data_IF_122891869743
#
_entry.id   IF_122891869743
#
_cell.length_a   1.000
_cell.length_b   1.000
_cell.length_c   1.000
_cell.angle_alpha   90.00
_cell.angle_beta   90.00
_cell.angle_gamma   90.00
#
_symmetry.space_group_name_H-M   'P 1'
#
loop_
_entity.id
_entity.type
_entity.pdbx_description
1 polymer ?
#
# COMPACT_ATOMS: atom_id res chain seq x y z
N UNK A 1 72.59 35.80 14.96
CA UNK A 1 71.82 35.01 15.42
C UNK A 1 70.16 35.25 15.16
N UNK A 2 70.03 36.42 13.92
CA UNK A 2 68.49 36.51 13.64
C UNK A 2 68.12 36.25 12.97
N UNK A 3 68.72 35.21 12.17
CA UNK A 3 67.90 35.32 10.58
C UNK A 3 67.17 33.79 10.93
N UNK A 4 67.97 33.14 11.37
CA UNK A 4 67.23 31.50 11.76
C UNK A 4 65.94 32.02 12.56
N UNK A 5 66.05 33.00 13.30
CA UNK A 5 64.50 33.23 14.15
C UNK A 5 63.43 33.24 13.41
N UNK A 6 63.79 34.91 12.04
CA UNK A 6 62.74 35.32 11.65
C UNK A 6 61.90 33.89 10.07
N UNK A 7 62.90 33.06 10.01
CA UNK A 7 63.00 31.67 9.22
C UNK A 7 61.44 30.73 9.98
N UNK A 8 61.93 30.84 11.18
CA UNK A 8 61.15 29.97 12.31
C UNK A 8 60.01 30.08 12.37
N UNK A 9 59.93 31.54 12.65
CA UNK A 9 58.78 32.37 12.60
C UNK A 9 57.35 31.90 11.36
N UNK A 10 58.02 32.33 10.55
CA UNK A 10 57.49 32.57 8.87
C UNK A 10 56.77 31.21 8.64
N UNK A 11 57.74 30.42 9.43
CA UNK A 11 57.00 28.45 9.04
C UNK A 11 55.93 27.92 10.29
N UNK A 12 55.96 28.56 11.02
CA UNK A 12 54.95 28.21 12.44
C UNK A 12 53.82 29.17 11.46
N UNK A 13 53.58 30.26 10.97
CA UNK A 13 52.58 30.93 10.59
C UNK A 13 51.86 30.27 9.03
N UNK A 14 52.53 30.00 8.42
CA UNK A 14 52.69 29.12 7.22
C UNK A 14 51.36 28.10 7.80
N UNK A 15 52.32 26.87 8.29
CA UNK A 15 51.62 25.93 9.16
C UNK A 15 50.24 26.02 9.84
N UNK A 16 50.33 27.21 10.37
CA UNK A 16 48.85 27.49 11.44
C UNK A 16 47.69 28.14 10.44
N UNK A 17 48.35 28.67 8.91
CA UNK A 17 47.45 29.03 7.78
C UNK A 17 46.61 27.71 7.21
N UNK A 18 48.21 27.23 6.92
CA UNK A 18 47.34 25.82 5.98
C UNK A 18 46.52 24.89 7.19
N UNK A 19 46.45 24.63 8.34
CA UNK A 19 45.93 24.11 9.12
C UNK A 19 44.62 25.31 9.28
N UNK A 20 44.67 26.09 9.31
CA UNK A 20 43.36 26.92 9.37
C UNK A 20 42.64 26.88 8.21
N UNK A 21 43.41 26.73 6.82
CA UNK A 21 42.82 26.25 5.81
C UNK A 21 42.07 25.24 5.37
N UNK A 22 42.78 24.13 6.28
CA UNK A 22 42.06 22.47 6.16
C UNK A 22 41.22 22.64 7.38
N UNK A 23 41.15 23.09 8.46
CA UNK A 23 40.05 22.93 9.59
C UNK A 23 38.70 24.02 9.20
N UNK A 24 39.20 24.84 8.09
CA UNK A 24 37.75 25.86 8.04
C UNK A 24 37.06 25.09 6.17
N UNK A 25 38.34 24.38 5.76
CA UNK A 25 37.51 23.39 5.09
C UNK A 25 36.73 22.05 5.34
N UNK A 26 37.00 21.52 6.69
CA UNK A 26 36.69 20.86 7.46
C UNK A 26 35.51 21.57 8.25
N UNK A 27 35.18 22.76 8.42
CA UNK A 27 34.00 23.11 8.95
C UNK A 27 32.98 24.01 8.39
N UNK A 28 33.30 24.28 6.85
CA UNK A 28 32.32 24.60 6.26
C UNK A 28 31.45 22.92 5.35
N UNK A 29 31.54 21.84 5.93
CA UNK A 29 30.93 20.76 5.84
C UNK A 29 29.66 20.77 6.64
N UNK A 30 29.00 21.79 7.57
CA UNK A 30 28.00 22.08 8.19
C UNK A 30 27.17 23.38 6.85
N UNK A 31 27.76 23.33 5.55
CA UNK A 31 27.06 24.47 5.26
C UNK A 31 25.43 24.02 4.75
N UNK A 32 24.28 24.40 5.03
CA UNK A 32 22.75 24.22 4.82
C UNK A 32 23.13 24.18 3.04
N UNK A 33 23.83 22.81 2.20
CA UNK A 33 23.99 23.09 0.95
C UNK A 33 22.81 22.57 -0.11
N UNK A 34 21.97 23.32 -0.40
CA UNK A 34 20.22 23.95 -0.68
C UNK A 34 20.57 23.01 -2.31
N UNK A 35 21.07 22.17 -2.54
CA UNK A 35 21.27 21.69 -4.14
C UNK A 35 20.12 20.18 -4.06
N UNK A 36 19.40 20.10 -4.93
CA UNK A 36 18.69 18.79 -5.71
C UNK A 36 19.10 17.59 -4.94
N UNK A 37 18.81 16.50 -4.52
CA UNK A 37 19.17 15.45 -4.04
C UNK A 37 19.87 14.88 -4.76
N UNK A 38 18.64 14.47 -6.22
CA UNK A 38 19.45 14.06 -7.22
C UNK A 38 19.47 15.07 -8.71
N UNK A 39 20.74 15.55 -9.04
CA UNK A 39 21.48 15.74 -9.77
C UNK A 39 20.75 15.71 -11.47
N UNK A 40 20.16 16.36 -11.85
CA UNK A 40 20.08 16.17 -13.30
C UNK A 40 18.23 15.53 -13.56
N UNK A 41 17.95 14.94 -12.13
CA UNK A 41 16.51 14.31 -12.62
C UNK A 41 15.14 15.16 -12.95
N UNK A 42 15.51 16.69 -12.30
CA UNK A 42 14.30 17.80 -12.81
C UNK A 42 14.10 17.58 -13.96
N UNK A 43 15.31 17.53 -14.92
CA UNK A 43 15.36 17.81 -16.21
C UNK A 43 14.70 16.75 -17.52
N UNK A 44 14.49 15.40 -16.54
CA UNK A 44 14.04 14.21 -17.12
C UNK A 44 12.55 13.57 -16.38
N UNK A 45 12.27 14.62 -15.44
CA UNK A 45 11.30 14.13 -14.84
C UNK A 45 9.87 14.05 -15.59
N UNK A 46 9.52 14.70 -16.77
CA UNK A 46 8.32 14.23 -17.29
C UNK A 46 8.91 12.80 -18.25
N UNK A 47 10.16 12.55 -18.61
CA UNK A 47 10.40 11.34 -19.30
C UNK A 47 10.88 9.89 -18.06
N UNK A 48 10.08 9.96 -17.47
CA UNK A 48 10.21 8.91 -16.16
C UNK A 48 9.52 7.73 -16.77
N UNK A 49 10.18 6.59 -16.98
CA UNK A 49 9.57 5.58 -17.65
C UNK A 49 9.47 4.13 -16.91
N UNK A 50 10.20 3.84 -15.98
CA UNK A 50 10.31 3.08 -15.36
C UNK A 50 10.65 3.60 -13.87
N UNK A 51 10.17 2.68 -12.58
CA UNK A 51 10.35 3.25 -11.31
C UNK A 51 10.78 1.60 -10.79
N UNK A 52 12.30 1.13 -9.82
CA UNK A 52 12.27 -0.07 -9.11
C UNK A 52 12.23 0.45 -7.68
N UNK A 53 11.79 -0.40 -6.74
CA UNK A 53 11.59 -0.27 -5.41
C UNK A 53 11.91 -0.94 -4.62
N UNK A 54 13.16 -1.26 -3.76
CA UNK A 54 13.42 -2.83 -3.56
C UNK A 54 14.37 -2.68 -2.03
N UNK A 55 13.81 -3.52 -1.17
CA UNK A 55 14.42 -3.88 0.53
C UNK A 55 15.34 -5.04 0.30
N UNK A 56 16.12 -5.12 1.17
CA UNK A 56 17.07 -6.14 1.32
C UNK A 56 16.33 -7.67 1.52
N UNK A 57 14.68 -7.34 2.00
CA UNK A 57 14.24 -8.77 1.96
C UNK A 57 12.29 -7.91 1.70
N UNK A 58 11.94 -9.06 1.16
CA UNK A 58 10.54 -8.72 1.43
C UNK A 58 9.62 -7.75 0.31
N UNK A 59 10.07 -7.07 -0.12
CA UNK A 59 9.64 -5.78 -1.06
C UNK A 59 10.49 -5.89 -2.48
N UNK A 60 9.88 -6.26 -3.43
CA UNK A 60 10.62 -5.99 -5.37
C UNK A 60 9.31 -5.41 -6.36
N UNK A 61 9.32 -4.15 -5.61
CA UNK A 61 8.63 -3.32 -6.54
C UNK A 61 9.12 -3.23 -7.91
N UNK A 62 8.22 -3.23 -9.43
CA UNK A 62 8.32 -2.54 -10.15
C UNK A 62 7.87 -2.18 -10.98
N UNK A 63 7.89 -0.92 -12.05
CA UNK A 63 6.79 -0.43 -12.78
C UNK A 63 7.10 0.17 -13.61
N UNK A 64 6.69 0.53 -14.96
CA UNK A 64 7.12 0.49 -16.11
C UNK A 64 5.89 1.60 -16.66
N UNK A 65 6.02 2.15 -17.52
CA UNK A 65 4.80 2.98 -18.36
C UNK A 65 5.17 2.44 -19.52
N UNK A 66 3.60 2.25 -19.48
CA UNK A 66 3.58 1.47 -21.09
C UNK A 66 1.94 2.01 -21.78
N UNK A 67 1.68 2.32 -22.43
CA UNK A 67 0.44 3.10 -23.46
C UNK A 67 -0.17 3.91 -22.37
N UNK A 68 1.30 4.93 -22.07
CA UNK A 68 0.68 6.03 -20.86
C UNK A 68 -0.11 5.73 -19.54
N UNK A 69 0.37 4.44 -19.57
CA UNK A 69 -0.76 3.82 -17.63
C UNK A 69 1.15 3.17 -17.11
N UNK A 70 1.11 3.55 -16.25
CA UNK A 70 1.90 2.54 -15.08
C UNK A 70 1.41 1.05 -14.99
N UNK A 71 2.29 0.14 -14.79
CA UNK A 71 1.47 -0.96 -14.84
C UNK A 71 3.18 -1.70 -14.19
N UNK A 72 2.82 -2.68 -13.34
CA UNK A 72 3.68 -4.00 -12.98
C UNK A 72 3.86 -5.03 -13.61
N UNK A 73 4.88 -4.87 -14.72
CA UNK A 73 5.34 -5.81 -15.76
C UNK A 73 5.25 -7.40 -15.42
N UNK A 74 6.46 -7.49 -14.30
CA UNK A 74 6.59 -8.89 -13.69
C UNK A 74 5.15 -9.23 -13.22
N UNK A 75 4.22 -8.70 -13.05
CA UNK A 75 2.52 -9.61 -12.92
C UNK A 75 1.79 -9.14 -13.88
N UNK A 76 2.40 -9.59 -15.37
CA UNK A 76 1.65 -9.53 -16.66
C UNK A 76 0.76 -8.21 -16.90
N UNK A 77 2.02 -6.91 -16.46
CA UNK A 77 1.35 -5.49 -16.40
C UNK A 77 0.05 -5.23 -15.93
N UNK A 78 0.02 -5.71 -14.88
CA UNK A 78 -0.82 -4.86 -13.70
C UNK A 78 -1.15 -4.10 -13.38
N UNK A 79 -2.19 -2.51 -13.36
CA UNK A 79 -1.84 -1.37 -13.66
C UNK A 79 -1.74 -1.23 -11.80
N UNK A 80 -0.99 -0.24 -12.29
CA UNK A 80 -0.35 0.68 -10.54
C UNK A 80 -1.15 1.84 -10.23
N UNK A 81 -1.75 1.82 -8.80
CA UNK A 81 -1.88 3.36 -8.42
C UNK A 81 -1.26 4.61 -8.97
N UNK A 82 -1.45 5.46 -10.22
CA UNK A 82 -1.03 6.50 -11.01
C UNK A 82 -0.43 7.11 -9.76
N UNK A 83 -1.41 7.90 -8.53
CA UNK A 83 -1.19 8.95 -7.93
C UNK A 83 -0.18 8.71 -6.95
N UNK A 84 -0.12 7.27 -6.30
CA UNK A 84 0.96 7.02 -5.47
C UNK A 84 2.70 7.25 -5.99
N UNK A 85 2.24 6.91 -7.05
CA UNK A 85 3.69 6.69 -8.17
C UNK A 85 4.12 8.25 -8.19
N UNK A 86 3.23 8.89 -8.63
CA UNK A 86 3.26 10.62 -9.08
C UNK A 86 3.46 10.88 -8.23
N UNK A 87 3.08 10.95 -7.38
CA UNK A 87 3.92 11.91 -5.38
C UNK A 87 4.97 11.03 -5.42
N UNK A 88 5.40 9.85 -5.34
CA UNK A 88 6.67 9.64 -4.93
C UNK A 88 7.61 10.29 -5.72
N UNK A 89 7.21 10.45 -7.38
CA UNK A 89 8.38 10.92 -8.21
C UNK A 89 8.40 12.23 -7.95
N UNK A 90 7.49 13.13 -8.31
CA UNK A 90 7.39 14.56 -7.46
C UNK A 90 8.25 14.90 -6.45
N UNK A 91 8.17 13.83 -5.16
CA UNK A 91 8.61 14.09 -4.09
C UNK A 91 10.53 14.23 -3.97
N UNK A 92 10.73 13.17 -5.27
CA UNK A 92 11.93 12.96 -5.46
C UNK A 92 12.82 14.16 -6.23
N UNK A 93 11.57 14.57 -7.20
CA UNK A 93 12.62 15.38 -8.00
C UNK A 93 12.42 16.63 -7.45
N UNK A 94 11.61 17.06 -6.58
CA UNK A 94 11.64 18.20 -5.43
C UNK A 94 12.70 18.08 -4.42
N UNK A 95 12.86 16.54 -3.83
CA UNK A 95 13.93 16.56 -2.57
C UNK A 95 15.34 17.21 -2.74
N UNK A 96 15.29 18.61 -1.35
CA UNK A 96 16.73 19.09 -1.77
C UNK A 96 17.35 18.74 -0.67
N UNK A 97 18.97 18.46 -0.37
CA UNK A 97 19.61 18.40 1.08
C UNK A 97 18.86 19.42 1.77
N UNK A 98 19.08 19.19 2.94
CA UNK A 98 18.98 20.21 4.19
C UNK A 98 20.13 20.03 4.96
N UNK A 99 20.87 18.61 5.48
CA UNK A 99 21.92 18.76 6.64
C UNK A 99 22.46 17.29 6.17
N UNK A 100 23.93 17.86 6.08
CA UNK A 100 24.87 16.73 6.15
C UNK A 100 25.05 15.45 7.59
N UNK A 101 24.60 14.55 7.38
CA UNK A 101 24.57 13.62 8.59
C UNK A 101 26.43 12.88 8.80
N UNK A 102 26.25 11.95 8.08
CA UNK A 102 27.09 10.97 8.53
C UNK A 102 28.28 10.55 6.70
N UNK A 103 29.23 10.65 7.23
CA UNK A 103 29.86 10.22 6.03
C UNK A 103 30.56 8.88 6.69
N UNK A 104 30.63 8.30 7.70
CA UNK A 104 31.10 7.55 8.68
C UNK A 104 30.35 5.99 8.22
N UNK A 105 30.62 4.65 7.52
CA UNK A 105 29.80 3.68 7.60
C UNK A 105 29.42 3.32 8.51
N UNK A 106 30.03 3.24 9.76
CA UNK A 106 29.73 2.74 11.55
C UNK A 106 27.94 2.98 11.56
N UNK A 107 27.92 4.48 11.38
CA UNK A 107 26.38 5.16 11.33
C UNK A 107 25.40 5.45 10.85
N UNK A 108 25.84 4.32 9.48
CA UNK A 108 24.52 4.10 8.35
C UNK A 108 22.91 2.90 9.12
N UNK A 109 23.39 2.04 10.38
CA UNK A 109 22.83 1.03 10.56
C UNK A 109 22.15 2.00 11.62
N UNK A 110 22.09 3.01 11.91
CA UNK A 110 21.23 4.00 12.68
C UNK A 110 20.61 4.78 12.52
N UNK A 111 20.72 4.97 11.01
CA UNK A 111 19.62 5.81 10.21
C UNK A 111 19.05 5.04 8.62
N UNK A 112 19.06 3.74 9.03
CA UNK A 112 18.40 2.80 7.85
C UNK A 112 18.76 3.17 7.11
N UNK A 113 20.60 3.29 6.70
CA UNK A 113 20.89 3.64 5.68
C UNK A 113 22.23 2.72 4.60
N UNK A 114 22.12 1.39 5.49
CA UNK A 114 22.90 0.33 5.02
C UNK A 114 22.46 0.20 3.43
N UNK A 115 23.62 -0.80 3.09
CA UNK A 115 23.30 -1.08 1.41
C UNK A 115 22.33 -2.26 1.40
N UNK A 116 21.07 -2.24 0.49
CA UNK A 116 20.35 -3.14 0.22
C UNK A 116 20.99 -5.07 0.20
N UNK A 117 22.44 -4.89 -0.09
CA UNK A 117 22.80 -5.96 -0.20
C UNK A 117 23.38 -6.65 1.19
N UNK A 118 23.13 -5.93 2.12
CA UNK A 118 23.61 -5.94 3.47
C UNK A 118 22.00 -6.72 3.98
N UNK A 119 22.02 -8.09 4.69
CA UNK A 119 20.64 -8.63 5.04
C UNK A 119 20.21 -7.89 5.72
N UNK A 120 20.51 -7.71 7.33
CA UNK A 120 19.79 -6.78 8.26
C UNK A 120 19.88 -5.15 7.63
N UNK A 121 19.85 -5.05 6.20
CA UNK A 121 19.38 -3.56 6.01
C UNK A 121 18.24 -2.73 5.99
N UNK A 122 17.89 -2.23 6.66
CA UNK A 122 16.79 -1.43 6.47
C UNK A 122 16.18 -0.26 5.84
N UNK A 123 17.27 -0.25 4.56
CA UNK A 123 17.05 0.81 3.80
C UNK A 123 16.00 0.22 2.78
N UNK A 124 15.62 1.17 1.96
CA UNK A 124 14.76 1.17 0.79
C UNK A 124 15.32 1.97 -0.42
N UNK A 125 15.95 1.00 -0.97
CA UNK A 125 16.48 1.12 -3.04
C UNK A 125 15.40 2.02 -3.54
N UNK A 126 15.58 3.09 -3.99
CA UNK A 126 14.39 3.73 -5.55
C UNK A 126 15.35 3.76 -6.53
N UNK A 127 14.63 2.95 -7.23
CA UNK A 127 15.27 3.94 -8.68
C UNK A 127 14.62 3.89 -9.78
N UNK A 128 14.98 5.40 -10.42
CA UNK A 128 14.15 6.14 -11.09
C UNK A 128 14.92 5.92 -12.31
N UNK A 129 14.53 5.55 -13.79
CA UNK A 129 14.90 5.70 -15.03
C UNK A 129 14.21 5.56 -16.21
N UNK A 130 15.11 7.30 -16.94
CA UNK A 130 14.41 7.45 -18.34
C UNK A 130 15.35 7.05 -19.28
N UNK A 131 14.73 6.18 -19.95
CA UNK A 131 15.67 5.39 -20.75
C UNK A 131 16.93 4.91 -20.63
N UNK A 132 17.97 5.36 -20.96
CA UNK A 132 19.52 5.29 -20.57
C UNK A 132 20.12 5.38 -19.48
N UNK A 133 18.96 6.70 -18.83
CA UNK A 133 19.27 7.31 -17.06
C UNK A 133 19.06 6.70 -16.18
N UNK A 134 19.75 6.74 -15.01
CA UNK A 134 18.78 6.06 -14.23
C UNK A 134 19.48 6.70 -12.74
N UNK A 135 18.38 7.07 -11.77
CA UNK A 135 18.85 8.29 -10.13
C UNK A 135 18.39 6.81 -9.49
N UNK A 136 19.53 6.95 -8.23
CA UNK A 136 19.27 5.79 -7.07
C UNK A 136 19.56 6.46 -6.16
N UNK A 137 18.65 6.23 -4.83
CA UNK A 137 18.53 6.78 -4.11
C UNK A 137 18.39 5.55 -2.47
N UNK A 138 19.33 5.42 -1.49
CA UNK A 138 18.35 4.55 -0.55
C UNK A 138 18.14 5.50 0.42
N UNK A 139 16.59 4.82 0.58
CA UNK A 139 15.95 5.73 1.84
C UNK A 139 15.91 5.26 3.28
N UNK A 140 16.33 5.56 4.21
CA UNK A 140 16.24 5.11 5.63
C UNK A 140 15.09 5.67 6.11
N UNK A 141 15.57 5.91 7.59
CA UNK A 141 14.42 6.31 8.67
C UNK A 141 14.21 7.85 8.40
N UNK A 142 12.79 8.01 9.37
CA UNK A 142 12.35 9.74 9.56
C UNK A 142 12.67 9.70 10.81
N UNK A 143 13.63 11.26 11.05
CA UNK A 143 13.86 11.61 12.20
C UNK A 143 12.34 11.89 12.64
N UNK A 144 12.58 11.65 14.25
CA UNK A 144 11.33 12.09 14.93
C UNK A 144 10.77 13.41 15.12
N UNK A 145 11.84 14.87 14.95
CA UNK A 145 11.47 15.94 14.99
C UNK A 145 11.59 16.60 13.73
N UNK A 146 11.47 16.10 12.68
CA UNK A 146 11.40 16.34 11.66
C UNK A 146 10.76 15.88 10.26
N UNK A 147 9.86 16.72 9.11
CA UNK A 147 9.25 16.08 8.39
C UNK A 147 9.97 15.48 7.11
N UNK A 148 11.22 15.83 7.42
CA UNK A 148 12.33 15.17 6.10
C UNK A 148 12.67 13.63 6.26
N UNK A 149 13.54 13.17 5.08
CA UNK A 149 13.82 11.66 5.16
C UNK A 149 15.54 11.85 5.63
N UNK A 150 16.05 10.75 6.34
CA UNK A 150 17.52 10.41 5.32
C UNK A 150 17.25 9.76 4.41
N UNK A 151 18.33 9.98 3.80
CA UNK A 151 19.28 9.31 2.42
C UNK A 151 20.62 9.03 2.10
N UNK A 152 20.84 8.39 1.12
CA UNK A 152 22.17 8.23 0.86
C UNK A 152 22.43 7.67 -0.72
N UNK A 153 23.03 8.40 -1.79
CA UNK A 153 23.36 7.95 -2.73
C UNK A 153 23.87 6.56 -2.67
N UNK A 154 23.77 5.65 -3.81
CA UNK A 154 24.21 4.33 -4.04
C UNK A 154 25.96 4.95 -4.26
N UNK A 155 26.55 3.91 -3.65
CA UNK A 155 28.46 4.22 -3.64
C UNK A 155 29.21 5.48 -3.45
N UNK A 156 28.19 6.49 -2.51
CA UNK A 156 28.76 7.31 -1.67
C UNK A 156 28.22 7.30 -0.32
N UNK A 157 29.23 7.40 0.92
CA UNK A 157 29.61 7.65 1.81
C UNK A 157 28.65 8.34 2.41
N UNK A 158 28.79 9.75 1.80
CA UNK A 158 27.71 10.77 2.61
C UNK A 158 26.35 10.64 2.77
N UNK A 159 25.50 10.43 4.33
CA UNK A 159 24.54 10.30 3.69
C UNK A 159 23.78 11.76 4.69
N UNK A 160 22.69 12.02 4.04
CA UNK A 160 22.17 13.31 4.54
C UNK A 160 20.59 13.46 4.84
N UNK A 161 19.78 14.78 5.51
CA UNK A 161 18.89 15.03 5.60
C UNK A 161 18.11 15.61 4.60
N UNK A 162 16.79 14.91 4.08
CA UNK A 162 16.07 15.87 3.05
C UNK A 162 15.13 16.60 3.56
N UNK A 163 14.75 17.66 3.01
CA UNK A 163 13.81 18.15 2.77
C UNK A 163 11.51 17.57 2.75
N UNK A 164 11.84 16.45 2.24
CA UNK A 164 10.85 15.81 1.84
C UNK A 164 11.16 14.59 2.31
N UNK A 165 9.60 13.89 2.58
CA UNK A 165 9.55 12.54 3.11
C UNK A 165 8.84 11.93 1.69
N UNK A 166 9.08 10.52 1.45
CA UNK A 166 9.43 9.55 0.48
C UNK A 166 8.08 8.48 1.46
N UNK A 167 6.65 8.49 0.76
CA UNK A 167 5.81 7.54 0.77
C UNK A 167 5.82 6.04 -0.21
N UNK A 168 6.24 5.15 0.35
CA UNK A 168 6.99 4.14 -0.49
C UNK A 168 6.00 2.79 0.22
N UNK A 169 6.05 2.11 -1.07
CA UNK A 169 5.12 0.84 -0.87
C UNK A 169 5.85 -0.13 0.39
N UNK A 170 5.03 -0.96 1.30
CA UNK A 170 5.29 -1.37 2.45
C UNK A 170 5.27 -2.83 1.98
N UNK A 171 4.43 -3.77 0.45
CA UNK A 171 4.62 -4.73 0.36
C UNK A 171 4.58 -4.51 -1.69
N UNK A 172 4.80 -5.73 -2.22
CA UNK A 172 4.90 -5.39 -3.16
C UNK A 172 3.45 -5.04 -4.32
N UNK A 173 2.55 -5.57 -3.50
CA UNK A 173 1.09 -5.29 -3.79
C UNK A 173 0.65 -4.03 -3.46
N UNK A 174 0.73 -3.41 -2.57
CA UNK A 174 0.56 -2.22 -1.95
C UNK A 174 0.09 -1.50 -2.97
N UNK A 175 0.68 -0.93 -4.55
CA UNK A 175 0.64 0.01 -4.90
C UNK A 175 0.03 -0.22 -6.65
N UNK A 176 -0.46 -1.69 -6.32
CA UNK A 176 -0.97 -2.11 -7.65
C UNK A 176 -2.42 -1.69 -7.37
N UNK A 177 -3.20 -1.23 -8.40
CA UNK A 177 -5.03 -1.07 -8.10
C UNK A 177 -5.22 -2.10 -7.84
N UNK A 178 -6.37 -1.69 -6.83
CA UNK A 178 -7.43 -1.85 -5.51
C UNK A 178 -8.14 -1.09 -5.69
N UNK A 179 -9.67 -1.88 -4.87
CA UNK A 179 -9.86 -2.69 -4.97
C UNK A 179 -10.12 -3.85 -6.57
N UNK A 180 -9.53 -5.13 -6.56
CA UNK A 180 -10.39 -5.99 -7.61
C UNK A 180 -11.22 -5.93 -8.61
N UNK A 181 -12.33 -5.74 -8.04
CA UNK A 181 -13.15 -5.00 -8.84
C UNK A 181 -13.98 -3.48 -9.28
N UNK A 182 -13.44 -3.35 -10.55
CA UNK A 182 -13.72 -1.84 -10.96
C UNK A 182 -14.68 -1.66 -11.07
N UNK A 183 -15.68 -1.62 -10.10
CA UNK A 183 -16.96 -1.26 -9.80
C UNK A 183 -17.39 -0.50 -8.21
N UNK A 184 -18.46 0.17 -8.37
CA UNK A 184 -18.46 1.38 -7.54
C UNK A 184 -20.27 0.20 -6.59
N UNK A 185 -20.13 0.38 -5.00
CA UNK A 185 -21.56 -0.13 -4.70
C UNK A 185 -22.63 0.54 -5.20
N UNK A 186 -23.01 2.09 -5.79
CA UNK A 186 -23.61 2.67 -5.76
C UNK A 186 -24.19 1.93 -7.53
N UNK A 187 -23.39 1.08 -7.98
CA UNK A 187 -23.62 0.67 -9.63
C UNK A 187 -24.12 -0.87 -9.36
N UNK A 188 -24.20 -1.43 -8.18
CA UNK A 188 -24.74 -2.70 -8.11
C UNK A 188 -26.10 -2.75 -7.92
N UNK A 189 -26.66 -3.60 -8.93
CA UNK A 189 -28.56 -3.65 -9.06
C UNK A 189 -28.32 -4.75 -8.12
N UNK A 190 -27.63 -5.76 -8.19
CA UNK A 190 -27.86 -7.31 -7.52
C UNK A 190 -26.32 -8.10 -6.89
N UNK A 191 -26.43 -8.47 -5.82
CA UNK A 191 -25.19 -9.44 -5.85
C UNK A 191 -25.72 -10.96 -5.30
N UNK A 192 -26.20 -12.13 -5.74
CA UNK A 192 -26.50 -13.38 -5.62
C UNK A 192 -25.11 -13.93 -5.22
N UNK A 193 -25.59 -15.03 -4.19
CA UNK A 193 -24.69 -16.03 -4.10
C UNK A 193 -25.13 -17.53 -4.85
N UNK A 194 -24.60 -18.11 -5.59
CA UNK A 194 -25.01 -19.30 -6.00
C UNK A 194 -25.07 -20.44 -4.90
N UNK A 195 -25.96 -21.45 -5.40
CA UNK A 195 -26.11 -22.72 -4.99
C UNK A 195 -26.78 -23.33 -3.64
N UNK A 196 -27.12 -24.20 -3.15
CA UNK A 196 -28.08 -24.59 -2.35
C UNK A 196 -28.63 -23.96 -1.35
N UNK A 197 -27.39 -23.00 -0.86
CA UNK A 197 -27.41 -22.32 0.47
C UNK A 197 -27.17 -20.86 0.09
N UNK A 198 -27.45 -20.64 -1.32
CA UNK A 198 -27.42 -19.37 -2.18
C UNK A 198 -28.47 -18.07 -1.13
N UNK A 199 -28.31 -16.74 -1.82
CA UNK A 199 -29.32 -15.48 -1.82
C UNK A 199 -29.12 -15.15 -2.77
N UNK A 200 -30.31 -13.96 -2.92
CA UNK A 200 -30.02 -12.60 -3.46
C UNK A 200 -30.39 -11.38 -2.75
N UNK A 201 -29.81 -10.91 -2.75
CA UNK A 201 -29.31 -9.10 -2.34
C UNK A 201 -29.39 -8.21 -3.22
N UNK A 202 -30.24 -7.45 -3.02
CA UNK A 202 -30.87 -6.62 -4.22
C UNK A 202 -31.17 -5.04 -4.31
N UNK A 203 -31.41 -3.98 -5.36
CA UNK A 203 -31.75 -2.56 -4.82
C UNK A 203 -32.52 -2.60 -6.53
N UNK A 204 -33.91 -2.76 -6.25
CA UNK A 204 -35.08 -2.44 -7.26
C UNK A 204 -34.42 -1.23 -8.12
N UNK A 205 -33.99 -0.14 -7.05
CA UNK A 205 -33.58 1.23 -7.81
C UNK A 205 -32.83 1.63 -7.03
N UNK A 206 -31.85 2.85 -7.63
CA UNK A 206 -30.75 3.56 -7.36
C UNK A 206 -30.71 4.06 -5.83
N UNK A 207 -32.23 4.81 -5.83
CA UNK A 207 -32.49 5.48 -4.70
C UNK A 207 -32.85 4.89 -3.31
N UNK A 208 -32.99 3.64 -3.37
CA UNK A 208 -33.26 2.62 -2.35
C UNK A 208 -32.04 2.94 -1.35
N UNK A 209 -32.44 3.34 -0.22
CA UNK A 209 -31.05 3.35 0.56
C UNK A 209 -30.83 1.87 1.26
N UNK A 210 -30.89 1.08 1.39
CA UNK A 210 -30.14 0.03 1.77
C UNK A 210 -30.92 -1.12 0.44
N UNK A 211 -29.86 -2.04 0.21
CA UNK A 211 -30.16 -3.01 0.16
C UNK A 211 -31.02 -4.36 0.34
N UNK A 212 -32.03 -5.21 -0.09
CA UNK A 212 -33.22 -6.11 0.16
C UNK A 212 -32.51 -7.72 -0.03
N UNK A 213 -33.20 -8.38 0.78
CA UNK A 213 -32.99 -9.59 0.68
C UNK A 213 -34.04 -10.39 -0.26
N UNK A 214 -33.82 -10.78 -1.76
CA UNK A 214 -35.07 -11.02 -2.60
C UNK A 214 -36.14 -12.11 -1.68
N UNK A 215 -35.53 -13.13 -1.17
CA UNK A 215 -36.82 -14.45 -0.71
C UNK A 215 -36.24 -14.32 1.34
N UNK A 216 -36.87 -13.24 1.52
CA UNK A 216 -36.37 -13.01 3.34
C UNK A 216 -38.42 -13.47 3.74
N UNK A 217 -38.39 -14.25 4.44
CA UNK A 217 -39.54 -14.69 4.70
C UNK A 217 -40.44 -14.28 6.30
N UNK A 218 -41.71 -13.88 5.62
CA UNK A 218 -42.05 -12.91 6.61
C UNK A 218 -42.11 -12.78 8.09
N UNK A 219 -41.85 -13.52 8.75
CA UNK A 219 -41.04 -13.85 10.00
C UNK A 219 -40.00 -13.38 10.42
N UNK A 220 -39.19 -13.29 9.38
CA UNK A 220 -37.85 -13.12 9.63
C UNK A 220 -37.51 -11.32 9.54
N UNK A 221 -36.41 -11.20 10.04
CA UNK A 221 -36.21 -9.72 10.21
C UNK A 221 -34.65 -9.49 10.20
N UNK A 222 -33.95 -8.74 9.16
CA UNK A 222 -32.88 -8.43 9.13
C UNK A 222 -31.96 -7.86 10.79
N UNK A 223 -30.34 -8.45 11.10
CA UNK A 223 -30.59 -7.94 12.43
C UNK A 223 -30.29 -6.30 12.20
N UNK A 224 -30.05 -5.46 11.45
CA UNK A 224 -29.82 -4.13 11.45
C UNK A 224 -30.17 -3.72 9.92
N UNK A 225 -30.85 -2.48 10.08
CA UNK A 225 -31.14 -2.26 8.31
C UNK A 225 -29.89 -1.96 7.63
N UNK A 226 -28.95 -2.13 7.32
CA UNK A 226 -27.75 -1.84 6.69
C UNK A 226 -27.18 -3.31 6.68
N UNK A 227 -27.36 -4.24 7.38
CA UNK A 227 -26.59 -5.51 7.06
C UNK A 227 -26.42 -5.81 6.00
N UNK A 228 -27.26 -5.44 5.00
CA UNK A 228 -26.91 -6.33 3.63
C UNK A 228 -25.84 -5.33 2.66
N UNK A 229 -26.05 -3.67 3.06
CA UNK A 229 -25.04 -2.88 2.84
C UNK A 229 -23.08 -3.60 2.50
N UNK A 230 -23.46 -4.16 3.88
CA UNK A 230 -21.83 -4.58 4.46
C UNK A 230 -21.63 -5.93 3.66
N UNK A 231 -22.38 -6.45 2.78
CA UNK A 231 -22.27 -7.63 2.16
C UNK A 231 -21.86 -7.21 0.78
N UNK A 232 -22.91 -6.08 0.17
CA UNK A 232 -22.52 -5.55 -1.07
C UNK A 232 -20.66 -5.24 -0.99
N UNK A 233 -20.57 -4.20 0.02
CA UNK A 233 -19.31 -3.31 0.43
C UNK A 233 -18.27 -4.72 0.36
N UNK A 234 -18.39 -5.62 1.23
CA UNK A 234 -17.33 -6.41 1.32
C UNK A 234 -17.00 -7.30 -0.43
N UNK A 235 -17.75 -7.49 -1.38
CA UNK A 235 -17.50 -7.42 -2.79
C UNK A 235 -16.86 -6.49 -3.56
N UNK A 236 -17.16 -5.26 -3.03
CA UNK A 236 -17.04 -4.11 -3.97
C UNK A 236 -15.87 -3.39 -3.24
N UNK A 237 -14.94 -3.21 -2.14
CA UNK A 237 -13.94 -2.91 -1.44
C UNK A 237 -12.94 -4.62 -1.60
N UNK A 238 -13.57 -5.48 -2.45
CA UNK A 238 -12.23 -6.44 -2.22
C UNK A 238 -11.35 -6.28 -2.58
N UNK A 239 -10.08 -6.43 -1.50
CA UNK A 239 -8.18 -6.10 -1.95
C UNK A 239 -8.15 -7.74 -1.86
N UNK A 240 -6.64 -7.70 -2.30
CA UNK A 240 -5.99 -8.93 -2.37
C UNK A 240 -5.07 -8.51 -1.83
N UNK A 241 -3.93 -9.31 -1.53
CA UNK A 241 -2.56 -9.47 -0.90
C UNK A 241 -1.82 -10.25 -1.63
N UNK A 242 -1.57 -10.77 -2.71
CA UNK A 242 -0.84 -11.30 -3.72
C UNK A 242 -2.39 -11.38 -5.24
N UNK A 243 -1.19 -11.65 -6.28
CA UNK A 243 -1.78 -11.90 -7.10
C UNK A 243 -0.56 -13.43 -7.38
N UNK A 244 -1.81 -14.53 -7.41
CA UNK A 244 -1.13 -15.92 -7.61
C UNK A 244 -0.85 -16.59 -8.94
N UNK A 245 0.27 -17.69 -9.53
CA UNK A 245 0.59 -17.97 -10.64
C UNK A 245 -0.97 -18.74 -10.89
N UNK A 246 -1.35 -18.81 -12.58
CA UNK A 246 -2.29 -19.11 -13.09
C UNK A 246 -2.93 -20.44 -12.62
N UNK A 247 -1.75 -21.51 -12.17
CA UNK A 247 -1.68 -22.84 -11.94
C UNK A 247 -2.56 -23.25 -10.06
N UNK A 248 -2.21 -22.16 -9.21
CA UNK A 248 -2.62 -22.02 -8.23
C UNK A 248 -3.87 -22.70 -7.90
N UNK A 249 -4.76 -22.92 -8.74
CA UNK A 249 -6.14 -22.97 -8.40
C UNK A 249 -6.67 -23.59 -10.06
N UNK A 250 -6.95 -24.51 -9.74
CA UNK A 250 -7.54 -25.35 -10.63
C UNK A 250 -9.47 -24.89 -10.86
N UNK A 251 -9.86 -23.91 -11.13
CA UNK A 251 -10.88 -23.15 -11.01
C UNK A 251 -12.11 -24.20 -11.70
N UNK A 252 -11.78 -24.70 -12.33
CA UNK A 252 -12.76 -26.30 -12.87
C UNK A 252 -13.08 -26.97 -12.15
N UNK A 253 -12.35 -27.83 -11.54
CA UNK A 253 -12.00 -28.69 -10.17
C UNK A 253 -12.45 -28.33 -9.12
N UNK A 254 -12.20 -27.32 -8.59
CA UNK A 254 -12.21 -26.72 -7.31
C UNK A 254 -13.67 -26.72 -6.45
N UNK A 255 -13.44 -26.56 -5.46
CA UNK A 255 -14.35 -27.01 -4.59
C UNK A 255 -15.09 -25.06 -4.16
N UNK A 256 -16.01 -24.62 -4.51
CA UNK A 256 -15.56 -23.25 -5.01
C UNK A 256 -17.29 -22.26 -4.56
N UNK A 257 -17.11 -21.39 -4.04
CA UNK A 257 -18.33 -20.65 -4.24
C UNK A 257 -18.42 -19.80 -4.87
N UNK A 258 -19.59 -19.66 -5.46
CA UNK A 258 -19.80 -18.26 -7.34
C UNK A 258 -20.89 -16.83 -6.43
N UNK A 259 -20.22 -16.27 -6.78
CA UNK A 259 -21.19 -15.21 -6.39
C UNK A 259 -21.24 -14.35 -8.40
N UNK A 260 -22.77 -13.98 -8.24
CA UNK A 260 -22.47 -12.88 -9.70
C UNK A 260 -23.14 -11.83 -8.72
N UNK A 261 -22.70 -10.98 -9.93
CA UNK A 261 -22.68 -9.14 -8.95
C UNK A 261 -23.26 -8.54 -10.68
N UNK A 262 -24.48 -7.75 -10.37
CA UNK A 262 -25.11 -7.31 -11.90
C UNK A 262 -25.19 -6.00 -11.53
N UNK A 263 -24.39 -5.38 -12.57
CA UNK A 263 -24.91 -3.46 -12.26
C UNK A 263 -25.90 -3.19 -12.49
N UNK A 264 -26.58 -1.89 -12.56
CA UNK A 264 -27.73 -1.35 -13.48
C UNK A 264 -27.53 -0.98 -14.79
N UNK A 265 -26.11 -0.83 -15.45
CA UNK A 265 -26.17 -0.75 -16.73
C UNK A 265 -26.59 -2.32 -17.95
N UNK A 266 -26.24 -3.20 -16.79
CA UNK A 266 -26.64 -4.46 -17.66
C UNK A 266 -25.23 -5.66 -17.41
N UNK A 267 -23.86 -4.57 -16.76
CA UNK A 267 -22.77 -5.79 -17.00
C UNK A 267 -23.07 -6.70 -15.73
N UNK A 268 -22.22 -7.29 -16.01
CA UNK A 268 -22.65 -8.75 -14.98
C UNK A 268 -20.81 -9.85 -14.54
N UNK A 269 -20.33 -9.22 -13.22
CA UNK A 269 -19.21 -10.07 -12.66
C UNK A 269 -19.16 -11.09 -12.23
N UNK A 270 -19.12 -12.57 -12.35
CA UNK A 270 -18.70 -13.89 -12.04
C UNK A 270 -17.18 -14.02 -11.19
N UNK A 271 -17.59 -13.87 -9.65
CA UNK A 271 -16.70 -14.13 -8.92
C UNK A 271 -17.00 -15.69 -8.07
N UNK A 272 -15.56 -16.38 -8.40
CA UNK A 272 -15.55 -17.56 -7.52
C UNK A 272 -14.31 -17.03 -6.80
N UNK A 273 -14.56 -18.11 -5.12
CA UNK A 273 -13.70 -18.28 -4.75
C UNK A 273 -13.53 -19.78 -3.50
N UNK A 274 -12.05 -19.71 -3.69
CA UNK A 274 -12.33 -21.48 -3.12
C UNK A 274 -10.83 -21.20 -2.16
N UNK A 275 -10.88 -22.51 -1.40
CA UNK A 275 -9.64 -22.39 -0.43
C UNK A 275 -8.78 -23.41 -0.98
N UNK A 276 -7.58 -23.50 -0.80
CA UNK A 276 -6.47 -24.03 -1.24
C UNK A 276 -5.40 -24.47 -0.29
N UNK A 277 -5.41 -25.27 0.68
CA UNK A 277 -4.57 -25.72 1.82
C UNK A 277 -5.32 -24.50 2.80
N UNK A 278 -4.69 -23.68 3.34
CA UNK A 278 -4.80 -23.06 4.41
C UNK A 278 -4.96 -20.98 3.86
N UNK A 279 -4.68 -21.21 2.65
CA UNK A 279 -5.19 -19.88 1.68
C UNK A 279 -6.31 -20.16 0.85
N UNK A 280 -6.58 -19.22 0.57
CA UNK A 280 -7.99 -17.95 -0.30
C UNK A 280 -7.78 -17.80 -1.03
N UNK A 281 -8.72 -17.87 -2.23
CA UNK A 281 -8.39 -17.03 -3.16
C UNK A 281 -9.33 -16.74 -4.32
N UNK A 282 -9.36 -15.65 -4.91
CA UNK A 282 -10.40 -15.25 -5.65
C UNK A 282 -9.80 -15.16 -7.19
N UNK A 283 -11.15 -15.60 -8.32
CA UNK A 283 -10.98 -15.29 -9.71
C UNK A 283 -12.19 -14.35 -9.63
N UNK A 284 -12.36 -13.72 -10.82
CA UNK A 284 -13.35 -12.69 -11.63
C UNK A 284 -13.31 -12.76 -12.64
N UNK A 285 -14.37 -13.06 -13.74
CA UNK A 285 -14.37 -13.27 -14.80
C UNK A 285 -15.96 -12.00 -15.13
N UNK A 286 -16.13 -11.95 -16.53
CA UNK A 286 -16.98 -11.42 -17.25
C UNK A 286 -17.03 -11.60 -19.02
N UNK A 287 -18.12 -12.12 -19.40
CA UNK A 287 -18.86 -12.41 -20.33
C UNK A 287 -19.26 -11.08 -21.95
N UNK A 288 -18.86 -9.81 -20.61
CA UNK A 288 -19.20 -8.82 -21.84
C UNK A 288 -18.59 -7.95 -21.64
N UNK A 289 -17.46 -7.89 -20.29
CA UNK A 289 -16.39 -7.20 -19.40
C UNK A 289 -15.26 -7.31 -19.96
N UNK A 290 -14.37 -6.59 -20.20
CA UNK A 290 -12.47 -7.08 -20.42
C UNK A 290 -11.27 -6.31 -19.54
N UNK A 291 -10.79 -6.64 -19.12
CA UNK A 291 -10.27 -5.76 -18.02
C UNK A 291 -8.97 -6.45 -17.16
N UNK A 292 -8.07 -5.53 -16.40
CA UNK A 292 -6.97 -6.32 -16.01
C UNK A 292 -7.19 -7.48 -14.89
N UNK A 293 -8.43 -7.43 -14.65
CA UNK A 293 -8.93 -7.83 -13.29
C UNK A 293 -9.28 -9.13 -14.07
N UNK A 294 -9.20 -9.55 -14.69
CA UNK A 294 -9.84 -11.14 -15.67
C UNK A 294 -8.82 -11.86 -15.30
N UNK A 295 -9.41 -13.23 -15.75
CA UNK A 295 -8.04 -14.26 -15.68
C UNK A 295 -6.53 -14.44 -14.88
N UNK A 296 -7.04 -14.12 -13.59
CA UNK A 296 -6.29 -13.71 -12.84
C UNK A 296 -6.40 -14.85 -11.38
N UNK A 297 -5.68 -15.08 -10.72
CA UNK A 297 -6.19 -15.49 -9.28
C UNK A 297 -5.43 -14.66 -8.35
N UNK A 298 -6.41 -14.16 -7.18
CA UNK A 298 -5.81 -13.01 -6.24
C UNK A 298 -5.93 -13.65 -4.94
N UNK A 299 -4.88 -13.34 -4.22
CA UNK A 299 -4.88 -14.44 -3.33
C UNK A 299 -5.62 -13.38 -2.24
N UNK A 300 -6.64 -13.83 -1.65
CA UNK A 300 -7.21 -12.87 -0.47
C UNK A 300 -7.08 -13.56 1.04
N UNK A 301 -7.27 -11.98 1.92
CA UNK A 301 -7.14 -12.37 3.46
C UNK A 301 -8.11 -13.54 3.84
N UNK A 302 -7.72 -14.72 4.93
CA UNK A 302 -9.03 -15.05 5.89
C UNK A 302 -10.32 -14.34 6.08
N UNK A 303 -10.04 -13.19 6.58
CA UNK A 303 -10.94 -11.95 7.17
C UNK A 303 -11.79 -11.62 5.90
N UNK A 304 -11.45 -11.47 4.48
CA UNK A 304 -12.13 -11.27 3.16
C UNK A 304 -13.07 -12.54 2.86
N UNK A 305 -12.25 -13.62 2.68
CA UNK A 305 -13.19 -14.81 2.33
C UNK A 305 -14.16 -15.30 3.61
N UNK A 306 -13.75 -14.93 4.88
CA UNK A 306 -15.65 -15.07 6.06
C UNK A 306 -16.27 -13.92 5.71
N UNK A 307 -15.77 -12.81 5.39
CA UNK A 307 -16.77 -12.17 4.92
C UNK A 307 -17.82 -12.53 3.78
N UNK A 308 -17.15 -12.47 2.67
CA UNK A 308 -17.44 -13.35 1.95
C UNK A 308 -18.54 -14.59 1.81
N UNK A 309 -18.12 -15.28 2.47
CA UNK A 309 -18.91 -16.71 2.58
C UNK A 309 -20.18 -16.72 3.93
N UNK A 310 -20.10 -15.43 4.51
CA UNK A 310 -21.64 -15.62 5.19
C UNK A 310 -22.81 -16.08 4.89
N UNK A 311 -23.57 -16.78 5.12
CA UNK A 311 -24.81 -17.63 4.87
C UNK A 311 -26.23 -16.37 5.14
N UNK A 312 -27.04 -16.66 4.28
CA UNK A 312 -28.41 -16.00 4.86
C UNK A 312 -28.48 -15.77 6.01
N UNK A 313 -28.34 -16.37 6.91
CA UNK A 313 -28.55 -17.05 8.72
C UNK A 313 -28.09 -15.63 9.55
N UNK A 314 -26.26 -15.39 8.66
CA UNK A 314 -26.11 -14.42 9.43
C UNK A 314 -26.50 -13.23 9.32
N UNK A 315 -27.36 -12.28 8.12
CA UNK A 315 -28.05 -11.24 7.83
C UNK A 315 -29.28 -11.34 8.67
N UNK A 316 -29.74 -12.16 9.19
CA UNK A 316 -31.27 -12.32 10.17
C UNK A 316 -30.84 -11.98 11.52
N UNK A 317 -31.46 -11.77 12.07
CA UNK A 317 -32.05 -11.84 13.98
C UNK A 317 -31.87 -13.20 14.46
N UNK A 318 -31.23 -13.51 14.86
CA UNK A 318 -31.11 -14.59 16.19
C UNK A 318 -32.44 -14.91 15.96
N UNK A 319 -33.69 -16.25 16.41
CA UNK A 319 -34.62 -16.33 16.75
C UNK A 319 -34.69 -16.04 18.27
N UNK A 320 -35.24 -15.25 19.09
CA UNK A 320 -34.89 -14.83 20.28
C UNK A 320 -35.69 -16.12 21.46
N UNK A 321 -34.86 -16.04 22.02
CA UNK A 321 -35.51 -16.93 23.45
C UNK A 321 -36.40 -16.31 24.13
N UNK A 322 -37.89 -16.08 23.76
CA UNK A 322 -38.59 -15.71 24.22
C UNK A 322 -38.67 -16.13 25.57
N UNK A 323 -37.93 -15.34 26.25
CA UNK A 323 -38.14 -15.33 28.19
C UNK A 323 -38.94 -14.31 28.44
N UNK A 324 -40.29 -14.11 28.51
CA UNK A 324 -41.17 -13.20 28.64
C UNK A 324 -40.21 -12.73 30.36
N UNK A 325 -40.17 -11.73 30.24
CA UNK A 325 -39.98 -10.82 31.26
C UNK A 325 -41.41 -10.62 32.53
N UNK A 326 -40.68 -11.99 33.38
CA UNK A 326 -41.73 -12.15 34.84
C UNK A 326 -41.43 -10.90 35.10
N UNK A 327 -42.88 -10.05 35.00
CA UNK A 327 -43.13 -9.04 36.25
C UNK A 327 -42.81 -9.47 37.51
N UNK A 328 -41.90 -9.68 38.08
CA UNK A 328 -41.76 -9.92 39.99
C UNK A 328 -41.94 -8.42 40.32
N UNK A 329 -43.32 -8.38 41.00
CA UNK A 329 -43.65 -7.46 41.94
C UNK A 329 -42.96 -7.55 43.26
N UNK A 330 -42.19 -6.20 43.06
CA UNK A 330 -41.63 -5.86 44.46
C UNK A 330 -42.02 -5.43 45.07
N UNK A 331 -42.60 -6.58 46.61
CA UNK A 331 -42.96 -6.47 47.52
C UNK A 331 -42.54 -5.43 48.54
N UNK A 332 -43.16 -4.14 48.52
CA UNK A 332 -42.39 -3.25 49.60
C UNK A 332 -43.31 -3.56 51.59
N UNK A 333 -42.28 -4.26 51.56
CA UNK A 333 -42.34 -4.52 53.00
C UNK A 333 -42.65 -3.86 53.82
N UNK A 334 -44.11 -3.33 55.04
CA UNK A 334 -44.33 -2.13 55.78
C UNK A 334 -43.27 -1.97 56.67
N UNK A 335 -43.33 -0.69 57.07
CA UNK A 335 -41.67 -0.26 58.08
C UNK A 335 -42.29 -0.91 59.36
N UNK A 336 -41.59 -0.51 60.29
CA UNK A 336 -41.96 -1.29 61.98
C UNK A 336 -41.88 0.35 62.23
N UNK A 337 -42.98 0.72 63.24
CA UNK A 337 -43.14 2.04 64.03
C UNK A 337 -42.20 1.59 65.27
#
# INVERSE_FOLDING_TARGET
>A
MNKHIGILSLAVVLAAFAGFLVFNKHQQQGSLEKGLMLEGLKSSAANIDRIEIKKAHGLDFNATQQDGQWVAAALDNYPVEQTKLAKLITAMVEARQLQAKTSKPDYFDRLGLRAISDQDSLATQVTLYSGSKSWSVLVGQRPERSSGQYVRLPKNNQAWLVDKAFELPFSDTDWLKQPVLPTAMQDIQQLEKLGEKGWIIRKQDKQQPHFELADLAADRKLTYPGVLDAAVSSVTGLNFEAIAAADTVDWSQADKTTFNVSLYNGDLYQLDIATVGNDHYLTVSSDSLQGYWQHRTYKISSFSFEQLNKGMEDFLQKASDNVPMSGAVIDEGEAPK
#
